data_IF_034135448880
#
_entry.id   IF_034135448880
#
_cell.length_a   1.000
_cell.length_b   1.000
_cell.length_c   1.000
_cell.angle_alpha   90.00
_cell.angle_beta   90.00
_cell.angle_gamma   90.00
#
_symmetry.space_group_name_H-M   'P 1'
#
loop_
_entity.id
_entity.type
_entity.pdbx_description
1 polymer ?
#
# COMPACT_ATOMS: atom_id res chain seq x y z
N UNK A 1 9.95 11.69 45.04
CA UNK A 1 9.16 11.79 43.86
C UNK A 1 8.69 12.98 43.17
N UNK A 2 8.89 14.31 43.13
CA UNK A 2 8.34 15.29 42.11
C UNK A 2 9.46 15.54 41.12
N UNK A 3 10.62 15.09 40.86
CA UNK A 3 11.43 14.93 40.45
C UNK A 3 11.92 13.59 39.01
N UNK A 4 10.76 12.64 39.23
CA UNK A 4 10.96 11.96 38.33
C UNK A 4 9.52 11.99 37.40
N UNK A 5 8.54 12.68 37.61
CA UNK A 5 7.32 13.11 36.59
C UNK A 5 7.84 13.80 35.31
N UNK A 6 8.65 14.59 35.51
CA UNK A 6 9.57 15.17 34.40
C UNK A 6 10.32 14.33 33.56
N UNK A 7 11.39 13.52 33.89
CA UNK A 7 12.48 12.30 33.21
C UNK A 7 11.22 11.54 32.44
N UNK A 8 9.96 11.17 33.32
CA UNK A 8 8.95 10.29 32.69
C UNK A 8 8.32 10.25 31.34
N UNK A 9 7.76 11.84 31.30
CA UNK A 9 7.48 12.54 30.29
C UNK A 9 8.20 12.61 29.16
N UNK A 10 9.47 13.04 29.58
CA UNK A 10 10.54 13.17 28.61
C UNK A 10 11.21 11.78 27.87
N UNK A 11 10.77 11.06 28.79
CA UNK A 11 11.23 9.29 28.35
C UNK A 11 10.11 8.97 27.44
N UNK A 12 8.80 9.10 27.32
CA UNK A 12 7.70 8.38 26.93
C UNK A 12 7.54 9.86 25.63
N UNK A 13 8.15 10.84 25.41
CA UNK A 13 7.92 12.06 24.07
C UNK A 13 9.55 11.20 23.30
N UNK A 14 10.59 10.32 24.21
CA UNK A 14 11.20 9.86 22.93
C UNK A 14 11.03 8.78 22.48
N UNK A 15 9.47 8.03 23.07
CA UNK A 15 9.22 6.75 22.60
C UNK A 15 8.36 6.61 21.36
N UNK A 16 7.79 7.89 20.59
CA UNK A 16 6.92 7.61 19.85
C UNK A 16 7.12 7.58 18.68
N UNK A 17 8.65 8.01 18.13
CA UNK A 17 9.61 8.27 17.05
C UNK A 17 9.87 6.62 16.84
N UNK A 18 10.75 6.19 18.24
CA UNK A 18 10.62 4.48 18.25
C UNK A 18 9.87 3.22 17.68
N UNK A 19 8.37 3.91 17.82
CA UNK A 19 7.66 2.79 17.77
C UNK A 19 6.97 2.85 15.78
N UNK A 20 6.92 3.54 15.25
CA UNK A 20 6.93 3.65 13.53
C UNK A 20 8.24 3.46 13.38
N UNK A 21 9.71 3.35 13.80
CA UNK A 21 11.14 3.30 13.24
C UNK A 21 11.24 1.73 13.44
N UNK A 22 10.45 0.91 14.47
CA UNK A 22 10.72 -0.47 14.57
C UNK A 22 9.97 -1.22 14.27
N UNK A 23 8.48 -0.52 13.61
CA UNK A 23 7.82 -1.03 12.92
C UNK A 23 8.10 -1.59 11.68
N UNK A 24 8.87 -0.37 10.88
CA UNK A 24 9.50 -0.63 9.38
C UNK A 24 10.54 -0.82 9.77
N UNK A 25 11.43 -1.46 10.89
CA UNK A 25 12.57 -2.45 10.59
C UNK A 25 12.48 -3.91 10.76
N UNK A 26 11.24 -3.69 11.24
CA UNK A 26 10.52 -5.29 10.81
C UNK A 26 9.80 -5.69 9.76
N UNK A 27 9.52 -4.79 8.60
CA UNK A 27 8.41 -4.79 7.57
C UNK A 27 8.66 -5.80 6.70
N UNK A 28 10.49 -6.25 6.18
CA UNK A 28 10.51 -7.16 5.68
C UNK A 28 10.16 -8.73 5.98
N UNK A 29 10.38 -9.22 7.60
CA UNK A 29 9.96 -9.95 8.27
C UNK A 29 8.48 -10.42 8.20
N UNK A 30 7.95 -8.59 8.46
CA UNK A 30 6.31 -9.37 8.13
C UNK A 30 6.17 -9.45 6.77
N UNK A 31 6.61 -9.07 6.00
CA UNK A 31 5.89 -9.11 4.65
C UNK A 31 5.94 -10.61 4.10
N UNK A 32 7.54 -10.95 4.16
CA UNK A 32 8.14 -12.62 4.04
C UNK A 32 7.41 -13.68 4.85
N UNK A 33 6.71 -13.08 6.17
CA UNK A 33 5.92 -13.78 7.07
C UNK A 33 4.38 -14.14 5.85
N UNK A 34 3.86 -13.54 5.59
CA UNK A 34 2.60 -12.47 4.72
C UNK A 34 2.89 -14.01 3.82
N UNK A 35 3.84 -13.92 2.78
CA UNK A 35 4.26 -14.00 1.58
C UNK A 35 4.00 -16.23 1.94
N UNK A 36 4.92 -16.68 2.98
CA UNK A 36 4.61 -18.20 3.47
C UNK A 36 3.36 -18.39 3.81
N UNK A 37 2.53 -17.69 4.27
CA UNK A 37 0.44 -17.78 4.55
C UNK A 37 0.03 -17.96 3.39
N UNK A 38 0.89 -17.66 1.92
CA UNK A 38 -0.11 -17.95 1.09
C UNK A 38 0.64 -18.87 0.00
N UNK A 39 1.73 -19.02 0.18
CA UNK A 39 2.88 -19.51 -0.71
C UNK A 39 3.64 -20.52 0.38
N UNK A 40 3.20 -21.64 0.70
CA UNK A 40 4.43 -22.29 1.51
C UNK A 40 5.56 -22.40 1.12
N UNK A 41 6.55 -22.05 1.53
CA UNK A 41 7.57 -22.29 0.94
C UNK A 41 9.09 -23.10 1.86
N UNK A 42 9.55 -23.88 1.00
CA UNK A 42 10.66 -24.51 1.01
C UNK A 42 11.89 -23.44 2.00
N UNK A 43 12.81 -24.36 2.39
CA UNK A 43 14.14 -23.47 2.86
C UNK A 43 14.71 -23.01 1.94
N UNK A 44 14.98 -23.71 0.68
CA UNK A 44 15.48 -23.04 -0.46
C UNK A 44 14.70 -21.65 -1.07
N UNK A 45 13.70 -22.00 -0.88
CA UNK A 45 13.04 -20.63 -1.58
C UNK A 45 12.63 -19.55 -0.56
N UNK A 46 12.67 -20.10 0.69
CA UNK A 46 12.64 -18.60 1.77
C UNK A 46 14.46 -17.92 1.83
N UNK A 47 15.21 -18.85 1.47
CA UNK A 47 16.48 -18.05 0.89
C UNK A 47 16.68 -17.01 0.11
N UNK A 48 15.90 -17.02 -0.85
CA UNK A 48 15.86 -16.40 -2.07
C UNK A 48 15.14 -14.91 -1.94
N UNK A 49 13.52 -15.79 -1.02
CA UNK A 49 12.67 -14.34 -0.77
C UNK A 49 13.28 -13.41 0.31
N UNK A 50 13.62 -13.79 1.16
CA UNK A 50 14.20 -12.97 2.83
C UNK A 50 14.95 -11.78 1.65
N UNK A 51 16.13 -11.91 1.17
CA UNK A 51 16.90 -11.30 0.79
C UNK A 51 16.10 -10.18 -0.62
N UNK A 52 15.01 -10.62 -1.08
CA UNK A 52 14.42 -10.18 -2.65
C UNK A 52 13.51 -9.04 -1.99
N UNK A 53 12.50 -9.10 -0.51
CA UNK A 53 11.59 -8.64 0.21
C UNK A 53 13.03 -7.79 1.09
N UNK A 54 13.75 -7.83 0.94
CA UNK A 54 14.58 -7.01 2.03
C UNK A 54 15.25 -5.45 0.98
N UNK A 55 15.80 -6.29 -0.17
CA UNK A 55 15.77 -5.42 -1.26
C UNK A 55 14.75 -4.78 -1.13
N UNK A 56 13.76 -4.87 -1.67
CA UNK A 56 12.72 -4.21 -1.70
C UNK A 56 12.04 -3.20 -0.58
N UNK A 57 12.71 -3.45 0.50
CA UNK A 57 12.09 -2.46 2.01
C UNK A 57 13.19 -1.25 1.72
N UNK A 58 14.50 -1.57 1.42
CA UNK A 58 15.63 -0.85 1.64
C UNK A 58 15.52 0.24 0.14
N UNK A 59 14.86 -0.44 -0.74
CA UNK A 59 14.73 0.66 -1.91
C UNK A 59 13.71 1.58 -1.67
N UNK A 60 12.28 0.87 -0.94
CA UNK A 60 11.11 1.94 -0.28
C UNK A 60 11.49 2.75 0.38
N UNK A 61 12.37 2.33 1.29
CA UNK A 61 13.31 3.08 2.40
C UNK A 61 13.75 4.42 1.85
N UNK A 62 14.57 4.15 0.76
CA UNK A 62 16.05 5.19 -0.22
C UNK A 62 15.42 5.87 -0.96
N UNK A 63 13.85 5.35 -1.50
CA UNK A 63 13.45 6.23 -2.65
C UNK A 63 11.71 6.61 -1.84
N UNK A 64 11.04 6.14 -1.79
CA UNK A 64 9.89 6.38 -1.49
C UNK A 64 9.50 6.81 -0.21
N UNK A 65 10.02 6.59 0.71
CA UNK A 65 10.09 7.56 1.94
C UNK A 65 10.20 9.08 1.98
N UNK A 66 10.97 9.57 1.46
CA UNK A 66 11.74 10.86 1.18
C UNK A 66 10.99 11.21 0.45
N UNK A 67 10.11 10.97 -1.22
CA UNK A 67 9.11 11.39 -1.97
C UNK A 67 7.78 11.28 -0.96
N UNK A 68 7.75 10.79 -0.55
CA UNK A 68 6.42 10.74 0.07
C UNK A 68 6.17 12.08 1.48
N UNK A 69 7.74 12.30 1.87
CA UNK A 69 7.96 13.75 3.30
C UNK A 69 8.09 14.52 1.92
N UNK A 70 8.81 14.46 0.88
CA UNK A 70 8.28 15.66 0.30
C UNK A 70 6.96 16.25 -0.54
N UNK A 71 6.03 15.16 -1.14
CA UNK A 71 4.83 14.99 -1.50
C UNK A 71 3.60 15.56 -0.23
N UNK A 72 4.01 15.07 0.94
CA UNK A 72 3.16 15.77 2.38
C UNK A 72 3.15 17.36 2.37
N UNK A 73 4.74 17.74 2.12
CA UNK A 73 4.68 19.09 2.49
C UNK A 73 4.04 19.88 1.16
N UNK A 74 3.98 19.45 -0.47
CA UNK A 74 3.28 20.13 -1.08
C UNK A 74 1.64 20.00 -0.93
N UNK A 75 1.22 18.39 -0.36
CA UNK A 75 0.10 18.99 0.36
C UNK A 75 -0.56 19.83 1.40
N UNK A 76 0.07 20.25 2.41
CA UNK A 76 0.32 20.86 3.69
C UNK A 76 0.55 22.21 3.08
N UNK A 77 1.18 22.57 2.37
CA UNK A 77 1.49 23.73 1.46
C UNK A 77 -0.53 24.31 0.70
N UNK A 78 -0.54 23.19 -0.09
CA UNK A 78 -1.97 23.74 -0.59
C UNK A 78 -2.96 23.39 0.35
N UNK A 79 -3.17 22.71 1.22
CA UNK A 79 -4.25 22.96 2.34
C UNK A 79 -3.74 24.24 3.32
N UNK A 80 -2.54 24.95 3.37
CA UNK A 80 -2.71 26.33 3.79
C UNK A 80 -3.25 27.14 3.06
N UNK A 81 -3.33 27.22 1.73
CA UNK A 81 -3.69 28.05 0.71
C UNK A 81 -5.36 28.39 0.55
N UNK A 82 -5.70 26.75 0.74
CA UNK A 82 -7.24 26.18 0.20
C UNK A 82 -6.84 25.24 -0.83
N UNK A 83 -7.30 23.95 -1.17
CA UNK A 83 -6.92 23.45 -2.14
C UNK A 83 -8.22 23.16 -2.62
N UNK A 84 -7.37 23.67 -4.51
CA UNK A 84 -8.53 23.13 -5.51
C UNK A 84 -8.87 21.64 -6.12
N UNK A 85 -9.91 21.90 -6.59
CA UNK A 85 -10.46 20.23 -6.94
C UNK A 85 -9.20 19.83 -7.90
N UNK A 86 -8.89 21.05 -8.78
CA UNK A 86 -7.69 20.62 -9.58
C UNK A 86 -6.08 19.71 -8.51
N UNK A 87 -5.94 20.72 -8.21
CA UNK A 87 -4.97 20.55 -6.89
C UNK A 87 -5.31 18.87 -6.13
N UNK A 88 -6.11 18.80 -5.64
CA UNK A 88 -6.82 17.65 -4.47
C UNK A 88 -6.68 16.50 -6.00
N UNK A 89 -7.56 16.33 -7.16
CA UNK A 89 -6.98 15.26 -8.43
C UNK A 89 -5.72 15.20 -8.20
N UNK A 90 -4.81 16.02 -8.60
CA UNK A 90 -2.94 15.62 -9.01
C UNK A 90 -2.96 15.23 -7.61
N UNK A 91 -2.61 15.38 -6.15
CA UNK A 91 -2.32 14.66 -4.75
C UNK A 91 -3.14 13.47 -4.88
N UNK A 92 -4.18 13.46 -5.49
CA UNK A 92 -4.55 11.54 -5.99
C UNK A 92 -3.94 10.49 -6.37
N UNK A 93 -4.00 11.67 -7.76
CA UNK A 93 -3.16 10.66 -8.91
C UNK A 93 -1.15 10.51 -8.43
N UNK A 94 -1.27 11.45 -7.98
CA UNK A 94 0.49 10.98 -7.35
C UNK A 94 0.30 9.65 -5.82
N UNK A 95 -0.64 9.80 -5.78
CA UNK A 95 -1.28 8.92 -4.00
C UNK A 95 -0.77 7.89 -4.60
N UNK A 96 -1.58 7.27 -5.98
CA UNK A 96 -1.95 5.94 -6.98
C UNK A 96 -0.59 5.54 -7.34
N UNK A 97 0.26 6.47 -8.04
CA UNK A 97 2.21 6.72 -8.99
C UNK A 97 2.32 6.19 -7.56
N UNK A 98 2.65 6.74 -6.48
CA UNK A 98 3.40 5.71 -5.22
C UNK A 98 3.36 3.65 -5.22
N UNK A 99 1.67 3.42 -5.55
CA UNK A 99 1.67 2.63 -5.47
C UNK A 99 1.86 1.38 -6.67
N UNK A 100 1.61 1.86 -7.79
CA UNK A 100 2.23 1.88 -8.81
C UNK A 100 3.64 1.31 -9.13
N UNK A 101 4.28 2.15 -8.41
CA UNK A 101 5.84 2.39 -8.13
C UNK A 101 6.12 0.82 -7.16
N UNK A 102 5.65 0.97 -6.35
CA UNK A 102 6.07 -0.13 -5.21
C UNK A 102 5.40 -1.54 -5.86
N UNK A 103 4.36 -1.68 -6.70
CA UNK A 103 3.98 -2.53 -7.12
C UNK A 103 4.71 -3.12 -8.52
N UNK A 104 5.28 -2.36 -9.54
CA UNK A 104 5.75 -2.51 -10.25
C UNK A 104 7.34 -3.13 -9.67
N UNK A 105 8.03 -2.80 -8.29
CA UNK A 105 9.18 -3.09 -8.15
C UNK A 105 8.75 -4.26 -7.32
N UNK A 106 7.35 -4.71 -6.62
CA UNK A 106 7.70 -5.88 -5.82
C UNK A 106 7.26 -7.37 -6.85
N UNK A 107 6.44 -6.70 -7.98
CA UNK A 107 6.36 -7.87 -9.28
C UNK A 107 8.12 -7.78 -9.72
N UNK A 108 9.35 -7.46 -9.57
CA UNK A 108 10.03 -7.97 -9.97
C UNK A 108 11.18 -8.45 -8.71
N UNK A 109 10.89 -7.87 -7.96
CA UNK A 109 11.64 -8.92 -6.56
C UNK A 109 11.11 -10.15 -6.49
N UNK A 110 9.53 -10.15 -6.33
CA UNK A 110 8.93 -10.97 -5.88
C UNK A 110 8.42 -11.69 -7.10
N UNK A 111 8.64 -11.41 -8.19
CA UNK A 111 7.86 -12.45 -9.10
C UNK A 111 8.55 -13.60 -9.57
N UNK A 112 10.20 -13.63 -9.67
CA UNK A 112 10.70 -15.10 -9.75
C UNK A 112 10.28 -15.94 -9.05
N UNK A 113 9.64 -15.85 -7.54
CA UNK A 113 9.21 -16.69 -6.63
C UNK A 113 8.11 -17.63 -7.31
N UNK A 114 7.10 -16.72 -7.98
CA UNK A 114 5.76 -16.77 -8.21
C UNK A 114 5.98 -18.02 -9.80
N UNK A 115 6.90 -17.48 -10.23
CA UNK A 115 7.88 -18.06 -11.67
C UNK A 115 8.03 -19.34 -11.18
N UNK A 116 8.68 -19.50 -10.15
CA UNK A 116 9.19 -20.96 -9.71
C UNK A 116 8.57 -21.93 -8.40
N UNK A 117 6.98 -21.37 -8.36
CA UNK A 117 6.52 -21.96 -7.90
C UNK A 117 5.77 -23.59 -8.11
N UNK A 118 5.68 -24.79 -7.44
CA UNK A 118 5.12 -25.56 -7.89
C UNK A 118 3.65 -26.23 -7.59
N UNK A 119 3.35 -26.37 -8.62
CA UNK A 119 1.77 -26.79 -8.40
C UNK A 119 1.07 -27.01 -7.23
N UNK A 120 1.58 -27.24 -6.16
CA UNK A 120 1.57 -28.10 -5.43
C UNK A 120 0.90 -26.77 -4.28
N UNK A 121 2.04 -25.42 -4.57
CA UNK A 121 2.14 -23.89 -3.90
C UNK A 121 0.66 -23.15 -4.52
N UNK A 122 1.07 -23.15 -5.84
CA UNK A 122 0.13 -22.55 -6.90
C UNK A 122 -1.69 -23.13 -6.37
N UNK A 123 -2.36 -24.67 -6.01
CA UNK A 123 -2.93 -24.75 -5.77
C UNK A 123 -3.65 -24.44 -4.32
N UNK A 124 -2.68 -24.57 -3.66
CA UNK A 124 -2.32 -23.68 -2.08
C UNK A 124 -2.75 -22.44 -2.06
N UNK A 125 -2.26 -21.78 -2.70
CA UNK A 125 -2.12 -20.19 -3.24
C UNK A 125 -3.85 -19.80 -3.35
N UNK A 126 -4.22 -20.59 -4.69
CA UNK A 126 -5.45 -20.61 -4.85
C UNK A 126 -6.78 -20.70 -4.17
N UNK A 127 -6.50 -22.03 -3.39
CA UNK A 127 -7.08 -22.46 -1.97
C UNK A 127 -7.58 -20.82 -1.12
N UNK A 128 -6.52 -20.94 -0.85
CA UNK A 128 -6.14 -19.67 0.07
C UNK A 128 -6.89 -18.00 -0.02
N UNK A 129 -6.78 -17.73 -1.66
CA UNK A 129 -7.28 -16.90 -2.03
C UNK A 129 -9.12 -17.19 -2.35
N UNK A 130 -9.57 -18.58 -2.84
CA UNK A 130 -10.84 -18.40 -2.53
C UNK A 130 -11.50 -18.52 -0.57
N UNK A 131 -10.51 -18.98 0.13
CA UNK A 131 -10.88 -18.85 1.42
C UNK A 131 -11.12 -17.59 2.22
N UNK A 132 -10.55 -16.84 1.40
CA UNK A 132 -10.50 -15.16 2.07
C UNK A 132 -11.42 -14.36 1.18
N UNK A 133 -11.73 -14.51 -0.20
CA UNK A 133 -13.12 -14.52 -0.42
C UNK A 133 -14.17 -14.63 0.37
N UNK A 134 -14.43 -16.09 0.60
CA UNK A 134 -15.30 -16.36 1.51
C UNK A 134 -15.56 -15.88 3.12
N UNK A 135 -14.62 -15.67 3.56
CA UNK A 135 -14.58 -14.87 4.89
C UNK A 135 -14.71 -13.44 4.32
N UNK A 136 -14.30 -12.92 3.38
CA UNK A 136 -14.40 -11.18 3.42
C UNK A 136 -15.68 -11.27 2.98
N UNK A 137 -16.83 -12.31 2.50
CA UNK A 137 -18.12 -12.02 2.20
C UNK A 137 -19.03 -12.42 3.52
N UNK A 138 -18.33 -13.90 3.88
CA UNK A 138 -19.10 -13.80 5.37
C UNK A 138 -18.53 -13.00 6.60
N UNK A 139 -17.97 -12.51 6.55
CA UNK A 139 -17.43 -11.41 7.81
C UNK A 139 -18.45 -9.92 7.21
N UNK A 140 -19.53 -10.10 6.43
CA UNK A 140 -20.51 -8.66 6.61
C UNK A 140 -21.53 -9.10 7.37
N UNK A 141 -21.55 -8.56 8.68
CA UNK A 141 -22.84 -8.85 9.62
C UNK A 141 -24.04 -8.06 9.41
N UNK A 142 -25.34 -7.62 9.41
CA UNK A 142 -25.89 -6.62 8.93
C UNK A 142 -26.04 -6.16 10.47
N UNK A 143 -25.98 -4.55 10.78
CA UNK A 143 -25.84 -3.81 11.84
C UNK A 143 -25.17 -2.61 11.56
N UNK A 144 -24.08 -2.48 11.05
CA UNK A 144 -22.50 -1.56 10.86
C UNK A 144 -23.45 -0.98 9.50
N UNK A 145 -24.52 -1.17 8.12
CA UNK A 145 -24.81 -0.79 7.17
C UNK A 145 -24.73 0.78 6.90
N UNK A 146 -25.87 0.78 8.32
CA UNK A 146 -26.64 2.37 8.06
C UNK A 146 -25.72 3.66 7.86
N UNK A 147 -24.63 3.33 8.65
CA UNK A 147 -23.74 4.48 8.51
C UNK A 147 -22.56 4.76 7.07
N UNK A 148 -22.51 3.53 6.99
CA UNK A 148 -21.73 2.95 5.67
C UNK A 148 -22.76 3.46 4.84
N UNK A 149 -23.81 3.33 4.67
CA UNK A 149 -25.09 3.70 3.41
C UNK A 149 -25.12 4.64 3.33
N UNK A 150 -24.76 6.18 4.29
CA UNK A 150 -24.74 7.36 3.88
C UNK A 150 -23.36 7.40 2.94
N UNK A 151 -22.55 7.18 3.19
CA UNK A 151 -21.13 7.24 2.40
C UNK A 151 -21.41 6.33 1.01
N UNK A 152 -21.46 5.18 1.43
CA UNK A 152 -21.48 4.76 0.22
C UNK A 152 -22.82 4.61 -0.87
N UNK A 153 -24.26 4.89 -0.44
CA UNK A 153 -25.10 5.47 -1.37
C UNK A 153 -24.41 6.57 -2.70
N UNK A 154 -23.49 6.93 -2.31
CA UNK A 154 -22.81 8.14 -3.04
C UNK A 154 -21.39 7.84 -3.87
N UNK A 155 -20.65 6.34 -3.25
CA UNK A 155 -19.94 5.86 -3.96
C UNK A 155 -20.54 4.78 -5.27
N UNK A 156 -19.80 5.04 -5.86
CA UNK A 156 -20.38 4.34 -7.60
C UNK A 156 -19.70 3.10 -7.35
N UNK A 157 -19.92 2.26 -7.39
CA UNK A 157 -19.97 0.50 -7.03
C UNK A 157 -20.41 -0.05 -5.72
N UNK A 158 -21.31 -1.05 -6.13
CA UNK A 158 -21.94 -2.03 -4.98
C UNK A 158 -21.03 -3.33 -4.74
N UNK A 159 -21.39 -3.87 -3.69
CA UNK A 159 -20.13 -4.56 -3.74
C UNK A 159 -20.06 -6.02 -4.34
N UNK A 160 -21.39 -6.63 -5.42
CA UNK A 160 -20.96 -6.97 -6.11
C UNK A 160 -19.77 -6.89 -7.16
N UNK A 161 -20.04 -6.05 -7.57
CA UNK A 161 -19.35 -5.20 -9.10
C UNK A 161 -17.55 -5.41 -8.15
N UNK A 162 -17.88 -4.91 -7.19
CA UNK A 162 -16.12 -4.76 -6.22
C UNK A 162 -15.96 -6.75 -6.35
N UNK A 163 -16.60 -7.01 -6.11
CA UNK A 163 -16.61 -8.84 -5.87
C UNK A 163 -16.33 -9.47 -7.25
N UNK A 164 -16.93 -9.34 -8.13
CA UNK A 164 -16.90 -9.71 -9.30
C UNK A 164 -15.48 -9.38 -10.10
N UNK A 165 -15.74 -7.95 -9.65
CA UNK A 165 -14.06 -7.37 -10.39
C UNK A 165 -12.76 -8.40 -9.85
N UNK A 166 -12.88 -8.39 -8.08
CA UNK A 166 -11.90 -9.57 -7.53
C UNK A 166 -11.55 -11.03 -8.02
N UNK A 167 -13.19 -11.34 -8.48
CA UNK A 167 -12.54 -12.58 -9.14
C UNK A 167 -11.58 -12.91 -10.36
N UNK A 168 -12.17 -11.31 -11.30
CA UNK A 168 -11.25 -11.17 -12.56
C UNK A 168 -10.06 -11.33 -12.42
N UNK A 169 -9.66 -10.56 -11.50
CA UNK A 169 -8.08 -9.79 -11.28
C UNK A 169 -7.35 -11.71 -10.76
N UNK A 170 -8.13 -12.42 -9.84
CA UNK A 170 -7.45 -13.46 -9.59
C UNK A 170 -7.66 -14.66 -10.54
N UNK A 171 -8.23 -14.50 -11.49
CA UNK A 171 -8.43 -15.40 -12.92
C UNK A 171 -7.39 -15.11 -13.63
N UNK A 172 -7.06 -13.83 -13.43
CA UNK A 172 -5.99 -13.17 -14.36
C UNK A 172 -4.50 -13.48 -13.86
N UNK A 173 -4.74 -13.56 -12.61
CA UNK A 173 -3.68 -13.42 -11.81
C UNK A 173 -3.41 -15.55 -12.02
N UNK A 174 -4.38 -16.44 -11.43
CA UNK A 174 -4.36 -17.94 -11.94
C UNK A 174 -3.87 -18.36 -13.37
N UNK A 175 -4.09 -17.42 -14.41
CA UNK A 175 -3.81 -17.66 -15.92
C UNK A 175 -2.31 -17.32 -15.74
N UNK A 176 -1.87 -16.24 -15.50
CA UNK A 176 -0.58 -16.16 -15.69
C UNK A 176 0.40 -17.24 -15.22
N UNK A 177 0.15 -17.44 -14.27
CA UNK A 177 0.72 -18.40 -13.00
C UNK A 177 0.53 -19.87 -13.86
N UNK A 178 -0.44 -20.00 -14.71
CA UNK A 178 -0.69 -21.53 -15.26
C UNK A 178 0.44 -21.32 -16.34
N UNK A 179 0.99 -19.93 -16.78
CA UNK A 179 1.83 -19.98 -17.98
C UNK A 179 2.99 -19.74 -17.42
N UNK A 180 3.60 -19.87 -16.29
CA UNK A 180 5.09 -19.67 -15.87
C UNK A 180 6.03 -20.42 -16.34
N UNK A 181 5.90 -21.40 -17.27
CA UNK A 181 6.53 -21.92 -17.34
C UNK A 181 7.36 -21.47 -19.05
N UNK A 182 6.45 -20.69 -19.52
CA UNK A 182 6.41 -19.95 -20.83
C UNK A 182 7.79 -18.56 -20.50
N UNK A 183 8.36 -17.99 -21.10
CA UNK A 183 9.64 -17.37 -21.08
C UNK A 183 9.46 -16.16 -19.93
N UNK A 184 10.50 -16.40 -18.82
CA UNK A 184 10.26 -15.33 -17.91
C UNK A 184 9.99 -14.29 -17.93
N UNK A 185 10.62 -13.65 -18.28
CA UNK A 185 10.59 -11.80 -18.51
C UNK A 185 9.14 -11.61 -19.01
N UNK A 186 8.73 -12.62 -20.06
CA UNK A 186 7.35 -11.90 -20.35
C UNK A 186 5.77 -12.48 -19.55
N UNK A 187 6.40 -13.50 -18.34
CA UNK A 187 5.52 -13.78 -17.36
C UNK A 187 5.85 -12.36 -16.30
N UNK A 188 7.28 -12.44 -15.72
CA UNK A 188 7.21 -11.01 -14.81
C UNK A 188 6.50 -9.45 -15.56
N UNK A 189 6.91 -9.59 -16.87
CA UNK A 189 5.86 -8.27 -17.31
C UNK A 189 4.70 -8.25 -17.30
N UNK A 190 3.93 -9.28 -17.38
CA UNK A 190 2.41 -9.60 -17.17
C UNK A 190 1.59 -9.85 -15.91
N UNK A 191 2.68 -10.44 -15.20
CA UNK A 191 2.52 -9.55 -13.40
C UNK A 191 2.56 -8.52 -13.22
N UNK A 192 3.55 -7.76 -13.49
CA UNK A 192 3.58 -6.23 -13.67
C UNK A 192 2.66 -5.03 -14.14
N UNK A 193 1.94 -5.75 -15.41
CA UNK A 193 1.07 -5.24 -15.87
C UNK A 193 -0.19 -5.58 -15.02
N UNK A 194 -0.60 -6.55 -14.41
CA UNK A 194 -1.86 -7.05 -13.47
C UNK A 194 -1.55 -6.40 -11.99
N UNK A 195 -0.59 -6.18 -11.85
CA UNK A 195 -0.28 -5.48 -10.46
C UNK A 195 -0.70 -3.98 -10.62
N UNK A 196 -0.09 -3.30 -12.06
CA UNK A 196 0.10 -2.12 -11.88
C UNK A 196 -1.00 -1.34 -12.92
N UNK A 197 -1.87 -2.05 -12.99
CA UNK A 197 -3.13 -1.79 -14.03
C UNK A 197 -4.05 -3.08 -13.96
N UNK A 198 -4.00 -2.94 -12.66
CA UNK A 198 -5.61 -3.97 -12.50
C UNK A 198 -6.69 -3.59 -13.12
N UNK A 199 -7.13 -2.49 -13.85
CA UNK A 199 -8.27 -1.97 -14.54
C UNK A 199 -8.92 -3.10 -15.50
N UNK A 200 -7.45 -3.12 -16.04
CA UNK A 200 -7.54 -3.81 -17.29
C UNK A 200 -8.33 -5.10 -17.63
N UNK A 201 -8.46 -5.66 -15.93
CA UNK A 201 -9.21 -6.95 -15.86
C UNK A 201 -10.30 -6.53 -15.08
N UNK A 202 -10.76 -5.47 -14.63
CA UNK A 202 -12.15 -5.35 -13.61
C UNK A 202 -13.04 -5.56 -14.45
N UNK A 203 -14.11 -4.88 -13.96
CA UNK A 203 -15.41 -4.51 -14.58
C UNK A 203 -15.54 -3.53 -15.43
N UNK A 204 -16.35 -3.41 -16.56
CA UNK A 204 -16.21 -1.58 -16.80
C UNK A 204 -16.99 -1.54 -16.06
N UNK A 205 -18.18 -1.46 -15.35
CA UNK A 205 -18.42 -0.79 -14.35
C UNK A 205 -17.64 -0.28 -13.17
N UNK A 206 -16.59 -1.55 -12.53
CA UNK A 206 -16.31 -1.34 -11.42
C UNK A 206 -14.75 -0.48 -11.69
N UNK A 207 -14.06 0.06 -13.08
CA UNK A 207 -13.64 0.69 -13.48
C UNK A 207 -14.28 2.15 -13.51
N UNK A 208 -15.04 2.44 -14.31
CA UNK A 208 -15.86 3.43 -14.49
C UNK A 208 -16.43 4.08 -12.90
N UNK A 209 -16.65 3.19 -12.11
CA UNK A 209 -17.00 3.64 -10.54
C UNK A 209 -15.45 4.31 -9.86
N UNK A 210 -14.26 3.40 -10.35
CA UNK A 210 -12.97 3.80 -9.66
C UNK A 210 -12.69 5.43 -9.98
N UNK A 211 -12.98 5.33 -11.45
CA UNK A 211 -12.72 7.18 -11.96
C UNK A 211 -13.37 8.04 -11.32
N UNK A 212 -15.17 7.57 -11.53
CA UNK A 212 -16.04 8.69 -10.85
C UNK A 212 -16.20 9.01 -9.49
N UNK A 213 -15.48 7.55 -8.87
CA UNK A 213 -14.88 8.09 -7.23
C UNK A 213 -13.87 8.67 -7.14
N UNK A 214 -13.25 8.72 -7.63
CA UNK A 214 -11.63 9.56 -7.47
C UNK A 214 -12.21 10.92 -7.85
N UNK A 215 -12.50 11.37 -9.08
CA UNK A 215 -13.46 12.90 -9.50
C UNK A 215 -14.08 13.06 -7.79
N UNK A 216 -15.19 12.55 -7.39
CA UNK A 216 -15.98 13.20 -6.07
C UNK A 216 -15.33 13.20 -5.03
N UNK A 217 -14.08 12.47 -4.53
CA UNK A 217 -13.27 11.97 -3.51
C UNK A 217 -12.14 14.15 -3.68
N UNK A 218 -12.15 14.03 -4.93
CA UNK A 218 -11.28 15.49 -5.39
C UNK A 218 -12.24 16.99 -5.08
N UNK A 219 -13.30 16.29 -5.31
CA UNK A 219 -14.36 17.84 -5.01
C UNK A 219 -14.88 17.47 -3.10
N UNK A 220 -14.71 16.47 -2.74
CA UNK A 220 -15.15 16.05 -1.44
C UNK A 220 -13.92 16.84 -0.52
N UNK A 221 -12.49 16.75 -0.68
CA UNK A 221 -11.38 17.50 -0.35
C UNK A 221 -11.23 18.32 -0.48
N UNK A 222 -11.73 19.09 -1.63
CA UNK A 222 -11.55 20.76 -2.04
C UNK A 222 -12.80 21.45 -0.91
N UNK A 223 -13.95 21.05 -1.06
CA UNK A 223 -14.81 21.30 -0.49
C UNK A 223 -14.79 21.21 0.95
N UNK A 224 -14.00 20.16 1.75
CA UNK A 224 -13.48 20.32 3.57
C UNK A 224 -12.44 20.97 3.66
N UNK A 225 -11.44 21.53 2.42
CA UNK A 225 -10.74 22.68 2.66
C UNK A 225 -10.79 23.72 3.03
N UNK A 226 -12.14 24.01 2.48
CA UNK A 226 -12.38 25.12 1.88
C UNK A 226 -13.34 25.79 3.32
N UNK A 227 -14.06 24.38 3.80
CA UNK A 227 -14.85 24.63 5.25
C UNK A 227 -14.05 25.08 6.88
N UNK A 228 -12.61 24.37 6.30
CA UNK A 228 -12.08 24.25 7.60
C UNK A 228 -11.96 25.63 8.20
N UNK A 229 -11.80 25.69 9.87
CA UNK A 229 -11.69 27.10 10.80
C UNK A 229 -10.23 27.30 10.42
N UNK A 230 -9.76 28.32 11.22
CA UNK A 230 -8.32 28.76 11.28
C UNK A 230 -7.17 27.63 12.45
N UNK A 231 -8.06 27.53 13.39
CA UNK A 231 -7.83 26.34 14.71
C UNK A 231 -8.11 24.75 13.79
N UNK A 232 -9.12 24.63 12.91
CA UNK A 232 -8.52 23.18 12.57
C UNK A 232 -7.54 23.32 11.24
N UNK A 233 -7.36 24.26 10.86
CA UNK A 233 -6.45 24.43 9.64
C UNK A 233 -5.12 24.30 10.44
N UNK A 234 -4.80 24.60 11.71
CA UNK A 234 -3.34 24.60 12.31
C UNK A 234 -3.42 23.28 12.87
N UNK A 235 -4.38 22.76 13.19
CA UNK A 235 -4.31 21.28 13.75
C UNK A 235 -3.86 20.18 12.57
N UNK A 236 -4.71 20.28 11.92
CA UNK A 236 -4.14 19.62 10.26
C UNK A 236 -2.57 19.83 9.84
N UNK A 237 -2.42 21.34 9.89
CA UNK A 237 -0.99 21.65 9.51
C UNK A 237 0.10 20.49 10.85
N UNK A 238 0.01 20.72 12.00
CA UNK A 238 0.28 20.19 12.77
C UNK A 238 0.60 18.54 12.79
N UNK A 239 0.04 18.03 12.49
CA UNK A 239 -0.18 16.26 12.21
C UNK A 239 0.21 16.27 11.23
N UNK A 240 0.39 16.92 9.71
CA UNK A 240 0.87 17.03 8.71
C UNK A 240 2.79 16.91 8.84
N UNK A 241 2.99 17.56 10.14
CA UNK A 241 4.16 18.01 9.77
C UNK A 241 5.00 17.17 11.25
N UNK A 242 3.79 16.50 11.84
CA UNK A 242 4.49 15.10 12.37
C UNK A 242 4.53 13.76 11.52
N UNK A 243 3.63 13.65 11.09
CA UNK A 243 4.24 12.65 10.11
C UNK A 243 5.22 12.88 8.95
N UNK A 244 5.43 13.56 8.89
CA UNK A 244 6.78 14.04 8.23
C UNK A 244 8.01 13.77 8.61
N UNK A 245 7.24 14.52 10.31
CA UNK A 245 9.59 14.25 10.79
C UNK A 245 9.32 12.76 11.14
N UNK A 246 7.97 11.97 11.53
CA UNK A 246 8.12 10.49 11.54
C UNK A 246 8.52 9.97 10.70
N UNK A 247 8.43 10.03 9.38
CA UNK A 247 8.69 9.59 7.87
C UNK A 247 9.89 10.02 8.13
N UNK A 248 10.67 10.99 8.07
CA UNK A 248 12.14 11.60 7.79
C UNK A 248 12.69 10.57 8.86
N UNK A 249 12.20 10.43 10.06
CA UNK A 249 13.23 9.92 11.29
C UNK A 249 13.57 7.89 10.69
N UNK A 250 12.76 7.71 9.94
CA UNK A 250 13.09 6.16 9.64
C UNK A 250 14.32 5.92 9.15
N UNK A 251 15.09 5.57 9.88
CA UNK A 251 16.47 5.20 9.39
C UNK A 251 16.80 4.54 8.30
N UNK A 252 17.04 4.52 7.38
CA UNK A 252 17.12 3.24 6.71
C UNK A 252 18.29 2.74 6.91
N UNK A 253 18.16 0.63 6.51
CA UNK A 253 18.94 0.16 6.77
C UNK A 253 20.15 0.74 5.32
N UNK A 254 21.41 0.61 5.52
CA UNK A 254 22.79 0.61 4.79
C UNK A 254 22.41 -0.46 3.71
N UNK A 255 22.60 -0.38 3.18
CA UNK A 255 22.29 -1.66 1.80
C UNK A 255 24.01 -1.64 1.66
N UNK A 256 24.27 -3.59 1.83
CA UNK A 256 25.51 -3.65 1.29
C UNK A 256 26.30 -3.17 0.22
N UNK A 257 24.98 -3.12 -1.09
CA UNK A 257 25.39 -2.62 -2.20
C UNK A 257 26.29 -1.29 -2.20
N UNK A 258 25.68 -0.42 -1.62
CA UNK A 258 26.22 0.72 -1.03
C UNK A 258 27.60 0.84 -0.79
N UNK A 259 28.50 -0.15 0.00
CA UNK A 259 29.80 -0.51 0.09
C UNK A 259 30.43 -1.08 -1.25
N UNK A 260 29.98 -1.79 -1.92
CA UNK A 260 30.73 -2.31 -3.21
C UNK A 260 30.60 -1.24 -4.10
N UNK A 261 29.74 0.07 -3.95
CA UNK A 261 29.98 0.94 -5.17
C UNK A 261 31.55 2.19 -4.73
N UNK A 262 32.06 2.17 -3.41
CA UNK A 262 32.99 2.62 -3.15
C UNK A 262 34.81 2.14 -3.01
N UNK A 263 34.46 0.73 -3.54
CA UNK A 263 35.77 -0.30 -3.44
C UNK A 263 36.46 -0.51 -4.95
#
# INVERSE_FOLDING_TARGET
MKALLPAFAVALALTGCSFVQMGYNQLDRLIAWRLDDYLPMYSAQRAVVEPAVTRLVDWHCATQLPAYSAWLRTVDADMRSGLSVARANAHIDQALGFGHEIARRAAREVGPLMVGATPAQIEAFNKRMKKSNRDYVEDWVPAQLALIDDWARDVRSNGEDGMESRRRWQAALADVLARRNAERDAVISDLETLFVSPGNVFTPGYSAAFDANRARAAEALSALSASLTPAQRKHLQNEAASLIADIEQIACRRSESSLQARS
#
